data_IF_849254994098
#
_entry.id   IF_849254994098
#
_cell.length_a   1.000
_cell.length_b   1.000
_cell.length_c   1.000
_cell.angle_alpha   90.00
_cell.angle_beta   90.00
_cell.angle_gamma   90.00
#
_symmetry.space_group_name_H-M   'P 1'
#
loop_
_entity.id
_entity.type
_entity.pdbx_description
1 polymer ?
#
# COMPACT_ATOMS: atom_id res chain seq x y z
N UNK A 1 -2.87 -1.82 -46.54
CA UNK A 1 -1.84 -2.92 -45.97
C UNK A 1 -0.86 -1.79 -45.26
N UNK A 2 -0.65 -1.53 -44.47
CA UNK A 2 0.84 -1.39 -43.49
C UNK A 2 1.84 -2.49 -42.60
N UNK A 3 2.92 -2.59 -43.62
CA UNK A 3 3.65 -3.77 -42.98
C UNK A 3 4.20 -4.11 -41.71
N UNK A 4 3.15 -5.15 -40.81
CA UNK A 4 3.47 -5.47 -39.65
C UNK A 4 2.68 -4.63 -38.73
N UNK A 5 1.86 -3.82 -38.93
CA UNK A 5 1.00 -3.17 -37.82
C UNK A 5 -0.83 -3.31 -37.83
N UNK A 6 -1.39 -4.26 -37.26
CA UNK A 6 -2.54 -4.61 -37.05
C UNK A 6 -2.95 -2.98 -36.95
N UNK A 7 -4.19 -2.87 -37.80
CA UNK A 7 -5.30 -2.03 -37.83
C UNK A 7 -5.88 -1.87 -36.98
N UNK A 8 -5.78 -0.39 -35.97
CA UNK A 8 -6.96 -0.38 -34.90
C UNK A 8 -8.38 0.45 -35.71
N UNK A 9 -9.32 -0.92 -35.10
CA UNK A 9 -10.94 -0.58 -35.73
C UNK A 9 -11.51 -0.76 -34.51
N UNK A 10 -12.71 -0.01 -34.17
CA UNK A 10 -13.66 0.07 -32.94
C UNK A 10 -13.47 -1.23 -32.17
N UNK A 11 -13.59 -2.43 -33.19
CA UNK A 11 -13.64 -3.48 -32.39
C UNK A 11 -12.44 -3.90 -31.91
N UNK A 12 -11.31 -3.83 -32.19
CA UNK A 12 -9.91 -3.59 -31.60
C UNK A 12 -9.91 -2.96 -30.20
N UNK A 13 -10.62 -1.65 -30.41
CA UNK A 13 -10.77 -1.07 -28.46
C UNK A 13 -11.52 -1.41 -27.38
N UNK A 14 -12.38 -2.86 -28.26
CA UNK A 14 -13.20 -3.24 -26.88
C UNK A 14 -12.27 -4.52 -26.58
N UNK A 15 -11.48 -5.15 -27.10
CA UNK A 15 -10.77 -5.83 -26.70
C UNK A 15 -9.67 -5.67 -25.54
N UNK A 16 -10.11 -6.33 -24.36
CA UNK A 16 -8.80 -5.93 -23.28
C UNK A 16 -7.75 -6.36 -23.34
N UNK A 17 -6.84 -4.87 -23.77
CA UNK A 17 -5.43 -5.59 -24.25
C UNK A 17 -5.29 -6.50 -22.50
N UNK A 18 -4.51 -7.19 -23.39
CA UNK A 18 -3.48 -8.34 -22.32
C UNK A 18 -2.41 -7.33 -21.24
N UNK A 19 -3.06 -7.72 -20.57
CA UNK A 19 -2.43 -6.67 -19.00
C UNK A 19 -1.21 -7.17 -18.72
N UNK A 20 -0.15 -7.44 -19.70
CA UNK A 20 1.49 -7.32 -19.34
C UNK A 20 1.53 -6.89 -17.93
N UNK A 21 2.25 -8.11 -17.15
CA UNK A 21 2.07 -7.59 -15.49
C UNK A 21 3.67 -7.05 -15.70
N UNK A 22 3.81 -5.69 -15.34
CA UNK A 22 4.51 -5.09 -15.39
C UNK A 22 5.50 -5.25 -14.45
N UNK A 23 6.90 -5.93 -15.21
CA UNK A 23 8.06 -5.96 -14.06
C UNK A 23 8.05 -4.67 -12.85
N UNK A 24 8.26 -4.63 -11.63
CA UNK A 24 7.83 -3.29 -10.70
C UNK A 24 9.29 -2.46 -11.34
N UNK A 25 9.48 -1.19 -11.60
CA UNK A 25 10.19 -0.16 -11.85
C UNK A 25 10.70 0.92 -10.71
N UNK A 26 11.74 0.17 -10.47
CA UNK A 26 12.63 0.50 -9.30
C UNK A 26 12.97 1.55 -9.53
N UNK A 27 13.49 2.29 -10.77
CA UNK A 27 13.94 3.96 -10.53
C UNK A 27 12.74 4.46 -10.30
N UNK A 28 11.60 4.46 -10.72
CA UNK A 28 10.39 5.33 -10.81
C UNK A 28 10.15 5.25 -9.66
N UNK A 29 9.92 4.12 -8.67
CA UNK A 29 9.97 4.18 -6.95
C UNK A 29 11.23 4.85 -6.10
N UNK A 30 12.32 4.63 -6.30
CA UNK A 30 13.34 5.06 -6.01
C UNK A 30 13.34 6.45 -6.02
N UNK A 31 13.39 7.51 -7.34
CA UNK A 31 12.65 8.86 -7.53
C UNK A 31 11.35 9.45 -6.52
N UNK A 32 10.44 8.67 -6.41
CA UNK A 32 9.22 9.00 -5.25
C UNK A 32 9.64 8.77 -4.32
N UNK A 33 10.19 7.80 -3.73
CA UNK A 33 10.95 7.72 -2.32
C UNK A 33 11.73 8.43 -1.73
N UNK A 34 12.58 8.89 -2.75
CA UNK A 34 13.70 10.34 -2.50
C UNK A 34 12.48 11.67 -2.45
N UNK A 35 12.07 11.95 -2.91
CA UNK A 35 11.68 13.02 -3.76
C UNK A 35 10.31 13.48 -1.98
N UNK A 36 9.66 12.33 -1.66
CA UNK A 36 8.42 12.28 -0.64
C UNK A 36 8.93 11.72 0.84
N UNK A 37 10.22 11.59 0.79
CA UNK A 37 10.49 10.70 2.14
C UNK A 37 9.90 9.21 2.61
N UNK A 38 9.00 8.80 1.34
CA UNK A 38 8.77 7.28 1.59
C UNK A 38 9.59 6.16 2.09
N UNK A 39 9.00 5.77 3.25
CA UNK A 39 9.84 4.50 3.84
C UNK A 39 9.09 3.26 3.79
N UNK A 40 9.36 1.98 3.68
CA UNK A 40 9.32 0.82 3.66
C UNK A 40 8.15 0.85 5.26
N UNK A 41 7.46 0.44 5.05
CA UNK A 41 6.96 -0.09 6.24
C UNK A 41 5.86 -1.14 6.22
N UNK A 42 6.39 -2.17 7.13
CA UNK A 42 5.56 -3.73 7.70
C UNK A 42 5.94 -3.78 9.40
N UNK A 43 4.45 -4.12 9.36
CA UNK A 43 3.69 -4.34 11.47
C UNK A 43 3.35 -5.87 10.68
N UNK A 44 3.79 -7.11 12.02
CA UNK A 44 3.69 -8.02 12.30
C UNK A 44 2.31 -8.55 13.05
N UNK A 45 1.46 -9.19 13.61
CA UNK A 45 0.41 -9.69 13.92
C UNK A 45 0.46 -9.47 15.26
N UNK A 46 0.26 -8.60 16.37
CA UNK A 46 0.76 -8.34 17.70
C UNK A 46 1.39 -6.83 18.14
N UNK A 47 2.32 -6.43 16.61
CA UNK A 47 2.58 -5.16 17.20
C UNK A 47 1.84 -4.11 17.76
N UNK A 48 2.92 -3.41 18.32
CA UNK A 48 1.99 -1.87 19.13
C UNK A 48 2.35 -0.99 17.99
N UNK A 49 0.94 -0.26 17.56
CA UNK A 49 1.45 0.73 17.00
C UNK A 49 0.63 1.91 17.00
N UNK A 50 1.02 2.80 17.08
CA UNK A 50 0.38 4.33 16.87
C UNK A 50 -0.32 4.42 15.38
N UNK A 51 -1.54 4.85 15.48
CA UNK A 51 -2.53 5.46 14.59
C UNK A 51 -2.87 6.66 14.73
N UNK A 52 -2.46 7.25 13.86
CA UNK A 52 -2.62 8.87 13.43
C UNK A 52 -3.95 8.95 12.88
N UNK A 53 -4.89 9.03 13.96
CA UNK A 53 -6.35 9.67 13.88
C UNK A 53 -6.42 11.30 14.48
N UNK A 54 -6.90 11.93 13.83
CA UNK A 54 -7.50 13.39 13.81
C UNK A 54 -7.69 13.78 15.74
N UNK A 55 -8.04 12.55 15.90
CA UNK A 55 -8.28 12.33 17.84
C UNK A 55 -6.74 12.15 18.54
N UNK A 56 -6.21 12.75 19.64
CA UNK A 56 -5.33 11.90 20.57
C UNK A 56 -4.45 10.43 19.96
N UNK A 57 -3.46 10.33 19.41
CA UNK A 57 -3.19 9.32 18.70
C UNK A 57 -3.77 7.82 19.89
N UNK A 58 -4.22 6.54 19.42
CA UNK A 58 -4.49 5.61 20.19
C UNK A 58 -3.78 4.75 20.17
N UNK A 59 -3.31 3.75 21.20
CA UNK A 59 -2.58 3.04 21.27
C UNK A 59 -3.11 1.55 20.97
N UNK A 60 -2.60 1.31 19.80
CA UNK A 60 -3.44 0.00 19.16
C UNK A 60 -2.59 -1.02 18.86
N UNK A 61 -2.88 -2.12 18.24
CA UNK A 61 -2.42 -3.37 18.17
C UNK A 61 -2.42 -4.00 16.77
N UNK A 62 -1.57 -4.53 15.74
CA UNK A 62 -1.64 -5.34 14.51
C UNK A 62 -2.48 -6.57 14.34
N UNK A 63 -3.48 -6.75 14.34
CA UNK A 63 -4.91 -7.50 14.19
C UNK A 63 -4.50 -8.61 12.82
N UNK A 64 -4.24 -8.08 12.09
CA UNK A 64 -4.22 -8.84 10.49
C UNK A 64 -3.92 -7.48 9.55
N UNK A 65 -2.86 -8.81 8.43
CA UNK A 65 -2.51 -7.82 6.88
C UNK A 65 -3.84 -8.07 6.24
N UNK A 66 -3.92 -7.29 5.31
CA UNK A 66 -4.60 -7.19 3.71
C UNK A 66 -3.62 -6.73 2.60
N UNK A 67 -3.33 -7.72 1.88
CA UNK A 67 -2.39 -6.89 0.93
C UNK A 67 -1.27 -6.64 1.17
N UNK A 68 -0.85 -5.76 0.83
CA UNK A 68 1.00 -5.01 0.83
C UNK A 68 0.53 -3.72 1.87
N UNK A 69 -0.06 -3.28 1.95
CA UNK A 69 -0.61 -2.09 2.84
C UNK A 69 -1.47 -1.61 3.78
N UNK A 70 -2.31 -2.44 3.92
CA UNK A 70 -3.86 -2.73 4.44
C UNK A 70 -3.22 -3.49 5.41
N UNK A 71 -3.95 -2.84 6.84
CA UNK A 71 -4.23 -3.72 8.28
C UNK A 71 -5.03 -3.66 9.32
N UNK A 72 -5.98 -4.28 9.22
CA UNK A 72 -6.57 -4.41 10.56
C UNK A 72 -6.11 -4.35 11.86
N UNK A 73 -6.43 -3.38 12.72
CA UNK A 73 -5.61 -2.61 14.03
C UNK A 73 -7.11 -2.72 15.16
N UNK A 74 -6.69 -2.99 16.21
CA UNK A 74 -7.50 -3.36 17.30
C UNK A 74 -6.93 -1.62 18.46
N UNK A 75 -7.75 -0.98 18.84
CA UNK A 75 -7.77 0.00 20.00
C UNK A 75 -7.75 -1.15 21.05
N UNK A 76 -6.82 -0.82 21.75
CA UNK A 76 -7.38 -0.55 23.84
C UNK A 76 -8.95 -0.60 23.95
N UNK A 77 -9.49 -0.21 23.29
CA UNK A 77 -11.33 0.01 23.73
C UNK A 77 -11.99 -1.05 23.33
N UNK A 78 -11.19 -2.17 22.19
CA UNK A 78 -12.13 -3.53 21.45
C UNK A 78 -12.36 -3.33 20.02
N UNK A 79 -11.86 -1.39 19.78
CA UNK A 79 -12.63 -1.35 17.96
C UNK A 79 -11.70 -1.98 17.07
N UNK A 80 -12.44 -2.55 15.86
CA UNK A 80 -11.18 -2.61 15.34
C UNK A 80 -11.37 -1.74 13.55
N UNK A 81 -10.09 -0.86 13.97
CA UNK A 81 -10.10 -0.29 12.69
C UNK A 81 -9.07 -0.34 11.10
N UNK A 82 -9.72 -0.45 10.15
CA UNK A 82 -8.49 -0.48 8.95
C UNK A 82 -7.46 0.58 8.75
N UNK A 83 -6.44 0.37 8.54
CA UNK A 83 -5.54 1.68 8.58
C UNK A 83 -4.66 1.36 7.38
N UNK A 84 -4.29 2.55 6.54
CA UNK A 84 -2.64 2.19 5.34
C UNK A 84 -1.12 2.33 6.39
N UNK A 85 -0.37 1.64 6.28
CA UNK A 85 0.77 1.50 6.58
C UNK A 85 0.97 2.89 7.15
N UNK A 86 1.27 3.49 6.00
CA UNK A 86 1.62 4.93 6.25
C UNK A 86 0.91 6.02 7.63
N UNK A 87 0.03 5.57 7.79
CA UNK A 87 -1.32 5.97 9.02
C UNK A 87 -0.55 5.57 10.50
N UNK A 88 -0.04 4.34 10.20
CA UNK A 88 0.68 3.26 11.38
C UNK A 88 2.21 4.38 11.62
N UNK A 89 2.74 4.20 13.11
CA UNK A 89 3.66 4.20 13.51
C UNK A 89 3.74 3.57 14.63
N UNK A 90 5.17 2.59 14.47
CA UNK A 90 5.80 1.26 15.20
C UNK A 90 5.96 2.04 16.69
N UNK A 91 5.58 1.83 17.84
CA UNK A 91 6.43 1.68 19.19
C UNK A 91 7.65 1.60 19.25
N UNK A 92 8.22 2.78 18.79
CA UNK A 92 10.02 1.88 18.57
C UNK A 92 10.11 1.53 20.24
N UNK A 93 9.71 0.12 20.55
CA UNK A 93 10.68 -0.28 21.89
C UNK A 93 12.39 0.50 22.04
N UNK A 94 12.35 1.47 22.79
CA UNK A 94 13.79 1.94 23.79
C UNK A 94 14.45 0.78 23.51
N UNK A 95 15.80 0.24 22.69
CA UNK A 95 16.61 -0.80 23.34
C UNK A 95 17.25 -0.55 24.74
#
# INVERSE_FOLDING_TARGET
MVLGRQMRTPLTLLKESAKEEGTRNVGMEEQFNHHYGAQERSYQRGDRVYVRDYRPGARTRVKKRYGRAMYDVLTEGGDSWRRHANQMRGEVQPA
#
